data_IF_576846627239
#
_entry.id   IF_576846627239
#
_cell.length_a   1.000
_cell.length_b   1.000
_cell.length_c   1.000
_cell.angle_alpha   90.00
_cell.angle_beta   90.00
_cell.angle_gamma   90.00
#
_symmetry.space_group_name_H-M   'P 1'
#
loop_
_entity.id
_entity.type
_entity.pdbx_description
1 polymer ?
#
# COMPACT_ATOMS: atom_id res chain seq x y z
N UNK A 1 54.26 -55.24 -36.86
CA UNK A 1 54.33 -54.56 -35.67
C UNK A 1 53.48 -53.62 -35.83
N UNK A 2 52.37 -53.45 -35.59
CA UNK A 2 51.08 -52.66 -35.50
C UNK A 2 50.92 -51.85 -34.67
N UNK A 3 51.23 -51.00 -33.92
CA UNK A 3 50.82 -50.01 -32.70
C UNK A 3 49.92 -49.21 -33.43
N UNK A 4 48.75 -49.91 -32.29
CA UNK A 4 47.10 -49.12 -32.13
C UNK A 4 47.47 -48.38 -31.35
N UNK A 5 47.01 -47.08 -31.45
CA UNK A 5 47.24 -45.99 -30.59
C UNK A 5 45.40 -45.70 -30.18
N UNK A 6 45.36 -45.72 -28.78
CA UNK A 6 43.82 -46.21 -28.50
C UNK A 6 43.74 -44.24 -28.12
N UNK A 7 42.81 -43.26 -28.81
CA UNK A 7 43.06 -42.51 -27.72
C UNK A 7 41.49 -42.14 -27.24
N UNK A 8 41.26 -41.79 -25.80
CA UNK A 8 40.75 -41.91 -24.96
C UNK A 8 39.92 -40.78 -25.07
N UNK A 9 38.63 -40.61 -25.71
CA UNK A 9 37.95 -38.95 -25.22
C UNK A 9 37.51 -38.74 -24.42
N UNK A 10 37.75 -38.34 -23.33
CA UNK A 10 37.60 -37.68 -22.33
C UNK A 10 36.64 -36.52 -22.37
N UNK A 11 34.80 -37.25 -22.26
CA UNK A 11 34.33 -36.05 -22.54
C UNK A 11 33.73 -35.30 -20.92
N UNK A 12 34.65 -33.76 -20.89
CA UNK A 12 34.33 -33.28 -19.66
C UNK A 12 32.83 -32.66 -19.97
N UNK A 13 31.82 -33.63 -19.02
CA UNK A 13 30.82 -32.49 -18.97
C UNK A 13 30.92 -31.10 -17.80
N UNK A 14 30.65 -30.40 -18.60
CA UNK A 14 30.66 -29.16 -17.36
C UNK A 14 29.29 -29.05 -16.99
N UNK A 15 29.19 -29.69 -15.51
CA UNK A 15 28.26 -29.62 -15.13
C UNK A 15 27.89 -27.77 -14.68
N UNK A 16 27.03 -27.38 -15.66
CA UNK A 16 27.02 -26.22 -15.27
C UNK A 16 26.25 -25.49 -13.71
N UNK A 17 26.97 -24.74 -13.12
CA UNK A 17 25.93 -24.74 -11.21
C UNK A 17 24.28 -24.67 -11.64
N UNK A 18 23.79 -25.34 -11.50
CA UNK A 18 22.56 -25.14 -11.63
C UNK A 18 21.98 -23.77 -10.37
N UNK A 19 22.24 -22.52 -11.11
CA UNK A 19 21.91 -21.56 -9.59
C UNK A 19 20.68 -21.85 -9.86
N UNK A 20 19.91 -23.05 -9.13
CA UNK A 20 18.97 -22.70 -8.43
C UNK A 20 18.60 -21.59 -7.12
N UNK A 21 18.92 -20.42 -7.60
CA UNK A 21 18.78 -19.04 -6.99
C UNK A 21 16.43 -19.85 -7.63
N UNK A 22 15.97 -19.77 -6.46
CA UNK A 22 14.96 -20.14 -6.64
C UNK A 22 14.18 -18.63 -6.90
N UNK A 23 13.53 -18.56 -8.18
CA UNK A 23 13.12 -17.86 -9.42
C UNK A 23 11.95 -17.37 -8.70
N UNK A 24 12.00 -16.30 -7.50
CA UNK A 24 11.19 -15.64 -7.04
C UNK A 24 10.30 -15.18 -7.75
N UNK A 25 8.72 -15.99 -7.25
CA UNK A 25 7.64 -15.88 -8.57
C UNK A 25 7.39 -14.29 -7.97
N UNK A 26 6.54 -13.00 -9.14
CA UNK A 26 6.00 -12.27 -9.02
C UNK A 26 5.74 -11.90 -8.07
N UNK A 27 4.49 -13.12 -7.71
CA UNK A 27 3.29 -13.59 -6.95
C UNK A 27 3.95 -13.84 -5.49
N UNK A 28 4.99 -14.23 -5.52
CA UNK A 28 5.79 -14.19 -3.54
C UNK A 28 6.61 -13.04 -3.30
N UNK A 29 6.85 -12.18 -4.55
CA UNK A 29 7.32 -10.85 -3.90
C UNK A 29 6.41 -9.81 -3.84
N UNK A 30 5.25 -9.57 -4.65
CA UNK A 30 4.00 -9.11 -4.25
C UNK A 30 3.26 -8.99 -2.33
N UNK A 31 3.02 -10.38 -2.53
CA UNK A 31 2.16 -11.18 -1.47
C UNK A 31 3.36 -10.90 0.05
N UNK A 32 4.82 -11.01 -0.26
CA UNK A 32 5.57 -10.27 0.47
C UNK A 32 5.68 -8.93 1.02
N UNK A 33 5.39 -8.28 -0.02
CA UNK A 33 5.15 -6.67 -0.08
C UNK A 33 4.51 -6.27 0.92
N UNK A 34 3.21 -6.44 0.73
CA UNK A 34 2.06 -6.73 1.30
C UNK A 34 2.10 -6.73 2.81
N UNK A 35 2.64 -8.40 3.27
CA UNK A 35 2.55 -8.89 4.34
C UNK A 35 3.70 -7.73 5.20
N UNK A 36 4.69 -6.86 4.92
CA UNK A 36 5.51 -6.03 5.24
C UNK A 36 4.86 -5.01 5.48
N UNK A 37 3.87 -4.01 4.23
CA UNK A 37 3.55 -3.24 5.21
C UNK A 37 2.11 -3.13 5.81
N UNK A 38 1.38 -4.68 6.16
CA UNK A 38 0.73 -4.50 7.12
C UNK A 38 1.39 -4.70 8.73
N UNK A 39 2.03 -5.43 8.58
CA UNK A 39 3.48 -5.64 9.64
C UNK A 39 3.91 -4.43 10.42
N UNK A 40 4.19 -3.77 9.13
CA UNK A 40 4.95 -2.79 9.94
C UNK A 40 3.74 -0.89 10.46
N UNK A 41 2.18 -1.10 9.96
CA UNK A 41 1.40 -0.36 10.02
C UNK A 41 1.07 -1.23 11.83
N UNK A 42 1.52 -2.13 12.66
CA UNK A 42 0.91 -2.72 13.66
C UNK A 42 2.09 -2.58 14.59
N UNK A 43 3.41 -2.78 14.12
CA UNK A 43 4.62 -2.51 15.08
C UNK A 43 5.00 -1.31 16.12
N UNK A 44 5.43 -1.69 17.09
CA UNK A 44 5.10 -1.00 18.06
C UNK A 44 6.08 0.70 18.33
N UNK A 45 7.53 0.51 17.81
CA UNK A 45 7.98 1.58 17.28
C UNK A 45 8.40 1.81 16.03
N UNK A 46 9.25 2.93 16.05
CA UNK A 46 9.38 3.72 14.75
C UNK A 46 10.35 3.12 14.22
N UNK A 47 11.55 2.46 14.71
CA UNK A 47 12.27 1.41 13.68
C UNK A 47 12.15 0.74 13.45
N UNK A 48 11.45 -0.34 14.26
CA UNK A 48 10.65 -1.63 13.30
C UNK A 48 9.75 -1.18 12.75
N UNK A 49 8.81 -0.35 12.46
CA UNK A 49 8.35 0.65 11.11
C UNK A 49 8.59 0.46 9.96
N UNK A 50 9.67 1.40 10.52
CA UNK A 50 10.52 1.65 8.91
C UNK A 50 11.37 0.27 8.69
N UNK A 51 12.12 -0.71 9.40
CA UNK A 51 12.88 -1.81 9.00
C UNK A 51 11.51 -2.46 7.64
N UNK A 52 10.24 -3.07 8.68
CA UNK A 52 9.37 -3.52 7.87
C UNK A 52 8.72 -2.64 6.34
N UNK A 53 8.77 -1.32 6.24
CA UNK A 53 8.31 -1.01 5.01
C UNK A 53 9.81 -0.55 4.20
N UNK A 54 10.80 -0.49 4.79
CA UNK A 54 11.83 -0.06 3.56
C UNK A 54 11.87 -2.25 2.92
N UNK A 55 11.58 -2.84 3.78
CA UNK A 55 11.96 -4.46 3.37
C UNK A 55 10.95 -4.48 2.29
N UNK A 56 9.39 -4.21 2.72
CA UNK A 56 8.27 -3.74 1.93
C UNK A 56 8.43 -3.47 0.08
N UNK A 57 8.88 -2.37 0.20
CA UNK A 57 9.60 -1.53 -0.44
C UNK A 57 10.40 -2.18 -1.91
N UNK A 58 11.53 -2.74 -1.13
CA UNK A 58 12.51 -3.67 -1.49
C UNK A 58 11.98 -4.87 -2.36
N UNK A 59 11.21 -5.34 -1.57
CA UNK A 59 10.66 -6.47 -2.44
C UNK A 59 9.45 -6.36 -3.91
N UNK A 60 8.62 -5.15 -3.52
CA UNK A 60 7.78 -4.54 -4.41
C UNK A 60 8.56 -3.79 -5.61
N UNK A 61 9.44 -3.42 -5.43
CA UNK A 61 10.59 -2.99 -6.33
C UNK A 61 11.19 -4.12 -7.42
N UNK A 62 11.44 -5.03 -6.65
CA UNK A 62 11.62 -6.49 -7.60
C UNK A 62 10.75 -7.20 -7.61
N UNK A 63 9.11 -7.09 -7.27
CA UNK A 63 7.94 -7.75 -8.26
C UNK A 63 7.78 -6.48 -9.69
N UNK A 64 7.95 -5.31 -9.32
CA UNK A 64 7.77 -4.36 -10.35
C UNK A 64 8.56 -4.66 -11.70
N UNK A 65 10.32 -5.41 -10.79
CA UNK A 65 10.72 -5.32 -12.09
C UNK A 65 10.65 -6.36 -12.78
N UNK A 66 10.48 -7.57 -12.46
CA UNK A 66 10.04 -8.41 -12.74
C UNK A 66 8.78 -8.75 -13.60
N UNK A 67 7.66 -8.14 -13.14
CA UNK A 67 6.58 -7.46 -14.17
C UNK A 67 5.65 -6.08 -13.93
N UNK A 68 6.14 -5.27 -14.59
CA UNK A 68 6.01 -3.71 -14.79
C UNK A 68 4.61 -3.57 -15.43
N UNK A 69 3.95 -4.80 -15.98
CA UNK A 69 2.43 -5.05 -16.00
C UNK A 69 1.51 -5.61 -15.09
N UNK A 70 1.62 -5.89 -14.08
CA UNK A 70 1.28 -5.90 -12.66
C UNK A 70 1.19 -4.73 -12.15
N UNK A 71 -0.29 -4.79 -11.98
CA UNK A 71 -1.21 -3.99 -11.21
C UNK A 71 -0.49 -4.12 -9.27
N UNK A 72 -1.00 -4.73 -9.21
CA UNK A 72 -0.48 -5.72 -7.70
C UNK A 72 0.37 -5.61 -7.41
N UNK A 73 1.87 -5.34 -8.07
CA UNK A 73 3.25 -5.21 -8.14
C UNK A 73 3.37 -3.37 -7.87
N UNK A 74 2.54 -2.82 -8.69
CA UNK A 74 2.69 -1.28 -8.17
C UNK A 74 2.07 -0.69 -7.43
N UNK A 75 0.79 -1.59 -6.91
CA UNK A 75 -0.03 -1.15 -5.64
C UNK A 75 0.70 -1.86 -4.43
N UNK A 76 1.62 -2.48 -3.94
CA UNK A 76 2.30 -3.30 -2.95
C UNK A 76 3.39 -2.59 -2.38
N UNK A 77 4.22 -1.64 -4.21
CA UNK A 77 5.50 -0.65 -3.97
C UNK A 77 4.68 0.82 -3.40
N UNK A 78 3.46 1.52 -4.41
CA UNK A 78 2.57 2.15 -3.43
C UNK A 78 2.54 2.29 -1.99
N UNK A 79 1.66 1.15 -1.68
CA UNK A 79 1.61 0.93 -0.20
C UNK A 79 2.85 1.08 1.03
N UNK A 80 4.15 0.56 0.70
CA UNK A 80 5.08 0.67 1.28
C UNK A 80 5.60 2.39 1.00
N UNK A 81 6.07 2.83 0.03
CA UNK A 81 6.16 4.09 -0.31
C UNK A 81 5.28 4.87 0.53
N UNK A 82 4.04 4.89 0.78
CA UNK A 82 3.37 5.50 1.26
C UNK A 82 3.17 5.84 2.70
N UNK A 83 3.66 4.53 3.58
CA UNK A 83 3.73 4.90 4.86
C UNK A 83 5.26 4.86 5.08
N UNK A 84 5.81 4.98 4.69
CA UNK A 84 7.11 5.23 4.88
C UNK A 84 7.23 6.49 4.67
N UNK A 85 6.65 7.47 3.98
CA UNK A 85 6.08 8.87 3.75
C UNK A 85 5.56 8.99 4.80
N UNK A 86 4.51 8.87 5.41
CA UNK A 86 3.87 8.93 7.07
C UNK A 86 4.60 9.27 8.13
N UNK A 87 5.43 8.35 8.00
CA UNK A 87 6.69 7.91 9.26
C UNK A 87 7.60 9.28 9.50
N UNK A 88 7.92 10.07 8.39
CA UNK A 88 9.19 11.50 8.10
C UNK A 88 8.22 12.30 8.60
N UNK A 89 6.67 12.63 8.31
CA UNK A 89 6.19 13.57 8.49
C UNK A 89 6.55 14.92 8.20
N UNK A 90 7.73 15.12 7.59
CA UNK A 90 8.34 16.45 7.35
C UNK A 90 8.54 16.81 5.85
N UNK A 91 7.88 18.12 5.28
CA UNK A 91 7.85 18.12 4.09
C UNK A 91 9.54 18.72 3.76
N UNK A 92 10.71 17.84 3.12
CA UNK A 92 11.78 17.80 3.00
C UNK A 92 11.71 17.67 1.26
N UNK A 93 12.69 18.00 0.36
CA UNK A 93 12.79 17.56 -1.29
C UNK A 93 12.69 16.34 -1.35
N UNK A 94 13.75 15.34 -0.42
CA UNK A 94 12.81 14.07 -0.39
C UNK A 94 12.02 13.91 -0.62
N UNK A 95 10.84 14.62 0.45
CA UNK A 95 9.45 13.43 0.57
C UNK A 95 8.67 14.44 -1.00
N UNK A 96 8.65 15.33 -1.35
CA UNK A 96 8.53 15.66 -2.56
C UNK A 96 9.04 14.41 -3.93
N UNK A 97 9.82 14.37 -3.55
CA UNK A 97 10.30 12.97 -4.80
C UNK A 97 9.81 11.83 -4.40
N UNK A 98 9.36 11.39 -3.00
CA UNK A 98 9.02 10.56 -2.10
C UNK A 98 8.02 10.18 -2.99
N UNK A 99 6.70 11.61 -2.73
CA UNK A 99 5.25 11.64 -2.91
C UNK A 99 5.06 11.26 -4.73
N UNK A 100 6.11 12.00 -5.12
CA UNK A 100 5.90 11.71 -6.67
C UNK A 100 6.35 10.42 -7.09
N UNK A 101 7.29 9.82 -7.13
CA UNK A 101 7.49 8.15 -7.14
C UNK A 101 6.07 7.60 -6.52
N UNK A 102 5.79 7.71 -5.34
CA UNK A 102 4.42 7.05 -4.59
C UNK A 102 3.65 7.33 -5.57
N UNK A 103 3.22 8.50 -5.73
CA UNK A 103 1.80 8.68 -6.78
C UNK A 103 1.83 7.99 -7.89
N UNK A 104 2.93 8.09 -8.73
CA UNK A 104 3.54 7.51 -9.69
C UNK A 104 3.28 5.93 -9.85
N UNK A 105 3.53 4.76 -8.92
CA UNK A 105 3.06 3.99 -8.94
C UNK A 105 1.32 3.84 -8.41
N UNK A 106 0.63 4.18 -7.67
CA UNK A 106 -0.79 4.50 -7.48
C UNK A 106 -1.36 4.57 -9.16
N UNK A 107 -1.15 5.95 -10.05
CA UNK A 107 -1.25 5.75 -11.31
C UNK A 107 -1.17 4.72 -11.96
N UNK A 108 -0.13 4.24 -12.11
CA UNK A 108 0.24 2.77 -12.64
C UNK A 108 -0.61 1.95 -12.34
N UNK A 109 -0.66 1.73 -11.64
CA UNK A 109 -1.54 0.90 -10.84
C UNK A 109 -3.17 0.93 -11.95
N UNK A 110 -3.46 1.98 -11.22
CA UNK A 110 -4.88 2.03 -12.35
C UNK A 110 -4.99 2.37 -13.71
N UNK A 111 -3.81 2.62 -14.28
CA UNK A 111 -3.90 2.61 -15.57
C UNK A 111 -3.92 1.10 -16.40
N UNK A 112 -3.09 0.36 -15.20
CA UNK A 112 -3.29 -0.98 -15.83
C UNK A 112 -5.00 -2.20 -15.03
N UNK A 113 -5.14 -1.46 -14.06
CA UNK A 113 -6.42 -2.05 -13.42
C UNK A 113 -7.20 -0.47 -13.28
N UNK A 114 -8.43 -0.34 -13.77
CA UNK A 114 -9.30 1.30 -14.06
C UNK A 114 -9.63 0.83 -12.66
N UNK A 115 -10.28 -0.42 -12.05
CA UNK A 115 -11.35 -1.11 -11.40
C UNK A 115 -10.43 -1.38 -9.98
N UNK A 116 -9.43 -1.14 -9.57
CA UNK A 116 -8.87 -1.75 -8.92
C UNK A 116 -8.97 -1.19 -7.47
N UNK A 117 -9.73 -1.71 -6.36
CA UNK A 117 -10.99 -0.90 -5.45
C UNK A 117 -9.82 -0.44 -4.36
N UNK A 118 -8.50 -0.79 -3.90
CA UNK A 118 -7.77 -0.24 -2.93
C UNK A 118 -6.91 0.85 -3.84
N UNK A 119 -6.85 0.79 -4.74
CA UNK A 119 -6.25 2.00 -5.65
C UNK A 119 -7.06 3.03 -5.37
N UNK A 120 -8.46 2.76 -6.06
CA UNK A 120 -9.51 4.23 -6.23
C UNK A 120 -9.64 4.85 -4.81
N UNK A 121 -9.58 3.41 -3.75
CA UNK A 121 -9.66 4.22 -2.10
C UNK A 121 -8.21 4.99 -1.78
N UNK A 122 -7.19 4.75 -1.87
CA UNK A 122 -6.26 5.64 -1.87
C UNK A 122 -5.86 6.60 -2.67
N UNK A 123 -6.83 6.98 -4.34
CA UNK A 123 -6.88 7.92 -5.06
C UNK A 123 -8.01 9.02 -4.39
N UNK A 124 -8.62 8.34 -3.65
CA UNK A 124 -9.94 8.98 -3.40
C UNK A 124 -9.70 9.99 -1.99
N UNK A 125 -8.64 9.19 -1.13
CA UNK A 125 -8.19 9.43 -0.09
C UNK A 125 -7.02 10.92 -0.20
N UNK A 126 -6.72 10.40 -1.50
CA UNK A 126 -5.60 11.55 -1.56
C UNK A 126 -6.33 12.91 -1.94
N UNK A 127 -7.37 13.00 -3.00
CA UNK A 127 -8.36 14.00 -3.44
C UNK A 127 -8.69 14.41 -2.41
N UNK A 128 -9.43 14.03 -1.26
CA UNK A 128 -10.08 14.48 0.23
C UNK A 128 -9.14 15.48 0.90
N UNK A 129 -7.90 14.87 0.93
CA UNK A 129 -6.25 15.38 1.77
C UNK A 129 -5.46 16.18 1.37
N UNK A 130 -5.11 16.25 0.49
CA UNK A 130 -4.42 17.58 -0.37
C UNK A 130 -5.10 18.77 -0.71
N UNK A 131 -4.61 19.66 -0.23
CA UNK A 131 -5.28 20.99 -0.82
C UNK A 131 -4.93 21.61 -2.18
N UNK A 132 -5.93 21.86 -2.72
CA UNK A 132 -6.26 22.17 -4.38
C UNK A 132 -5.54 22.55 -5.29
N UNK A 133 -4.44 23.42 -4.40
CA UNK A 133 -2.97 23.76 -5.09
C UNK A 133 -2.33 22.16 -5.60
N UNK A 134 -2.24 21.64 -4.60
CA UNK A 134 -1.52 20.11 -4.96
C UNK A 134 -2.19 18.87 -5.30
N UNK A 135 -3.18 19.02 -5.84
CA UNK A 135 -4.30 18.45 -7.20
C UNK A 135 -5.37 18.46 -6.02
N UNK A 136 -5.46 18.11 -4.57
CA UNK A 136 -6.19 17.93 -4.24
C UNK A 136 -8.21 18.42 -5.05
N UNK A 137 -9.21 17.70 -4.50
CA UNK A 137 -10.41 18.00 -4.99
C UNK A 137 -11.21 17.25 -4.15
N UNK A 138 -11.61 17.68 -3.47
CA UNK A 138 -12.92 16.70 -2.53
C UNK A 138 -14.12 16.40 -2.93
N UNK A 139 -14.46 16.94 -3.42
CA UNK A 139 -16.22 16.56 -4.69
C UNK A 139 -15.66 15.00 -4.79
N UNK A 140 -14.99 15.16 -5.79
CA UNK A 140 -13.97 13.87 -6.68
C UNK A 140 -13.84 12.49 -5.29
N UNK A 141 -13.04 13.12 -5.08
CA UNK A 141 -12.10 12.41 -3.76
C UNK A 141 -13.61 11.71 -2.63
N UNK A 142 -14.64 12.48 -2.33
CA UNK A 142 -15.47 11.49 -2.05
C UNK A 142 -16.67 10.99 -2.43
N UNK A 143 -16.66 11.17 -3.78
CA UNK A 143 -17.59 10.62 -4.81
C UNK A 143 -16.84 9.43 -5.04
N UNK A 144 -15.67 9.44 -5.05
CA UNK A 144 -14.90 8.16 -5.60
C UNK A 144 -14.38 7.22 -4.62
N UNK A 145 -14.85 7.66 -3.05
CA UNK A 145 -14.79 7.36 -2.18
C UNK A 145 -16.01 5.95 -1.88
N UNK A 146 -17.60 7.05 -2.00
CA UNK A 146 -18.41 6.55 -2.02
C UNK A 146 -18.74 4.87 -3.58
N UNK A 147 -18.04 5.32 -4.27
CA UNK A 147 -18.01 4.38 -4.99
C UNK A 147 -17.61 3.02 -4.94
N UNK A 148 -15.90 3.07 -4.41
CA UNK A 148 -15.70 2.36 -3.57
C UNK A 148 -16.55 1.45 -2.58
N UNK A 149 -17.49 2.45 -1.88
CA UNK A 149 -17.88 2.01 -0.76
C UNK A 149 -19.46 1.01 -1.49
N UNK A 150 -19.73 1.28 -2.57
CA UNK A 150 -20.81 0.53 -3.00
C UNK A 150 -20.78 -0.73 -3.53
N UNK A 151 -19.19 -0.78 -4.35
CA UNK A 151 -18.51 -1.88 -4.68
C UNK A 151 -18.00 -2.79 -3.78
N UNK A 152 -17.42 -2.13 -3.03
CA UNK A 152 -16.82 -2.83 -1.45
C UNK A 152 -17.62 -2.19 -0.65
N UNK A 153 -18.36 -2.65 0.15
CA UNK A 153 -18.90 -2.13 1.89
C UNK A 153 -18.29 -2.30 2.85
N UNK A 154 -17.37 -3.24 2.81
CA UNK A 154 -16.62 -3.96 4.03
C UNK A 154 -15.00 -2.87 3.97
N UNK A 155 -15.33 -2.11 2.83
CA UNK A 155 -13.70 -1.32 2.37
C UNK A 155 -13.78 -0.12 4.04
N UNK A 156 -12.46 -0.66 4.89
CA UNK A 156 -12.47 0.03 5.92
C UNK A 156 -11.52 1.32 5.86
N UNK A 157 -10.59 1.53 4.67
CA UNK A 157 -9.70 2.38 4.25
C UNK A 157 -10.45 3.54 3.74
N UNK A 158 -11.74 3.26 2.88
CA UNK A 158 -12.54 4.04 2.46
C UNK A 158 -13.62 4.67 3.17
N UNK A 159 -14.09 3.76 4.10
CA UNK A 159 -14.77 4.47 5.79
C UNK A 159 -14.03 5.72 6.34
N UNK A 160 -12.88 5.47 6.78
CA UNK A 160 -11.92 6.20 7.12
C UNK A 160 -11.75 7.54 6.69
N UNK A 161 -11.63 7.46 5.50
CA UNK A 161 -11.23 8.81 4.59
C UNK A 161 -12.07 9.62 3.89
N UNK A 162 -13.41 8.75 4.39
CA UNK A 162 -14.62 9.84 3.78
C UNK A 162 -15.28 10.34 5.43
N UNK A 163 -14.87 9.42 6.52
CA UNK A 163 -15.11 10.33 8.06
C UNK A 163 -14.28 11.24 8.46
N UNK A 164 -12.98 11.24 7.60
CA UNK A 164 -12.49 12.73 7.84
C UNK A 164 -12.23 13.61 7.39
N UNK A 165 -13.11 13.24 5.89
CA UNK A 165 -13.09 14.16 4.91
C UNK A 165 -14.14 14.93 5.57
N UNK A 166 -15.31 14.12 5.67
CA UNK A 166 -16.75 14.64 6.56
C UNK A 166 -16.56 15.60 7.95
N UNK A 167 -15.60 15.10 8.72
CA UNK A 167 -15.14 15.87 9.86
C UNK A 167 -14.70 17.42 9.35
N UNK A 168 -13.76 17.12 8.51
CA UNK A 168 -13.23 18.64 7.68
C UNK A 168 -14.70 19.56 7.25
N UNK A 169 -15.15 18.95 6.91
CA UNK A 169 -16.53 19.79 6.65
C UNK A 169 -17.98 20.06 7.53
N UNK A 170 -17.35 19.72 8.54
CA UNK A 170 -19.04 20.17 9.74
C UNK A 170 -19.49 18.91 9.34
N UNK A 171 -19.49 17.70 9.06
CA UNK A 171 -20.26 16.89 8.93
C UNK A 171 -20.30 15.76 10.54
N UNK A 172 -20.37 16.14 11.62
CA UNK A 172 -19.67 15.72 12.49
C UNK A 172 -20.18 14.45 12.68
N UNK A 173 -21.77 14.02 12.60
CA UNK A 173 -22.54 12.86 12.96
C UNK A 173 -22.54 11.72 11.78
N UNK A 174 -22.21 12.00 10.77
CA UNK A 174 -21.52 11.15 9.52
C UNK A 174 -20.41 10.90 9.52
N UNK A 175 -19.48 11.97 10.23
CA UNK A 175 -18.05 11.20 10.29
C UNK A 175 -18.38 10.61 11.52
N UNK A 176 -18.67 10.68 12.42
CA UNK A 176 -19.01 9.94 13.70
C UNK A 176 -19.01 8.14 13.07
N UNK A 177 -20.59 8.32 12.47
CA UNK A 177 -21.07 6.81 12.43
C UNK A 177 -19.81 6.31 11.33
N UNK A 178 -19.24 6.91 10.11
CA UNK A 178 -18.63 6.53 9.48
C UNK A 178 -16.63 5.58 10.37
N UNK A 179 -16.75 6.40 11.09
CA UNK A 179 -15.45 6.03 11.77
C UNK A 179 -15.87 4.53 12.61
N UNK A 180 -17.19 4.66 13.99
CA UNK A 180 -17.66 4.13 14.07
C UNK A 180 -17.60 2.28 13.04
N UNK A 181 -18.16 2.41 12.55
CA UNK A 181 -18.62 1.39 11.10
C UNK A 181 -17.37 0.82 11.27
N UNK A 182 -15.96 1.80 10.80
CA UNK A 182 -14.68 1.21 10.07
C UNK A 182 -14.49 0.46 11.20
N UNK A 183 -14.41 0.69 12.54
CA UNK A 183 -13.40 0.44 13.89
C UNK A 183 -14.36 -1.03 13.99
N UNK A 184 -15.71 -1.07 13.88
CA UNK A 184 -16.61 -2.63 13.87
C UNK A 184 -15.80 -3.66 12.51
N UNK A 185 -16.08 -2.55 11.67
CA UNK A 185 -15.31 -4.04 10.48
C UNK A 185 -13.87 -4.55 11.05
N UNK A 186 -12.76 -3.10 11.37
CA UNK A 186 -11.58 -3.72 10.97
C UNK A 186 -11.83 -4.83 11.96
N UNK A 187 -12.52 -5.07 13.34
CA UNK A 187 -12.01 -5.61 14.31
C UNK A 187 -13.38 -7.35 14.05
N UNK A 188 -14.11 -6.81 12.93
CA UNK A 188 -14.97 -8.22 12.96
C UNK A 188 -13.68 -8.98 11.54
N UNK A 189 -13.10 -8.77 10.64
CA UNK A 189 -12.37 -9.15 9.93
C UNK A 189 -11.27 -9.58 9.92
N UNK A 190 -10.55 -9.48 11.54
CA UNK A 190 -9.18 -9.37 11.91
C UNK A 190 -8.36 -8.24 11.12
N UNK A 191 -8.66 -6.98 10.53
CA UNK A 191 -7.34 -6.34 9.78
C UNK A 191 -7.24 -5.34 10.76
N UNK A 192 -6.39 -5.68 11.92
CA UNK A 192 -5.43 -5.44 13.04
C UNK A 192 -4.89 -4.24 12.60
N UNK A 193 -4.36 -4.04 11.30
CA UNK A 193 -3.59 -2.82 10.40
C UNK A 193 -4.57 -2.05 10.77
N UNK A 194 -5.48 -1.96 10.55
CA UNK A 194 -6.25 -0.79 10.53
C UNK A 194 -7.30 -0.04 12.02
N UNK A 195 -7.45 -1.28 13.08
CA UNK A 195 -8.08 -0.77 14.09
C UNK A 195 -6.78 0.31 14.98
N UNK A 196 -5.85 0.30 15.35
CA UNK A 196 -5.34 1.78 16.04
C UNK A 196 -5.56 2.75 15.09
N UNK A 197 -5.85 3.37 13.68
CA UNK A 197 -6.06 4.40 12.54
C UNK A 197 -7.40 4.85 13.40
N UNK A 198 -8.40 3.59 13.57
CA UNK A 198 -9.58 3.77 13.47
C UNK A 198 -10.40 4.38 14.72
N UNK A 199 -9.46 3.12 15.63
CA UNK A 199 -9.84 3.84 17.30
C UNK A 199 -9.36 5.21 17.31
N UNK A 200 -7.80 5.41 16.93
CA UNK A 200 -7.70 7.60 16.67
C UNK A 200 -8.64 8.35 16.28
N UNK A 201 -9.21 7.94 14.88
CA UNK A 201 -10.05 8.58 14.33
C UNK A 201 -11.47 8.98 15.02
N UNK A 202 -12.06 8.12 15.45
CA UNK A 202 -12.89 8.11 16.64
C UNK A 202 -13.11 8.63 17.65
N UNK A 203 -11.59 8.46 18.32
CA UNK A 203 -11.58 9.38 20.01
C UNK A 203 -11.84 11.03 19.74
N UNK A 204 -11.21 11.08 18.49
CA UNK A 204 -10.72 12.87 17.67
C UNK A 204 -12.18 13.16 17.64
N UNK A 205 -13.43 12.39 16.83
CA UNK A 205 -14.15 12.77 16.34
C UNK A 205 -14.94 13.04 18.01
N UNK A 206 -15.04 12.22 18.78
CA UNK A 206 -15.85 12.01 20.16
C UNK A 206 -15.40 13.28 20.72
N UNK A 207 -14.24 13.53 20.95
CA UNK A 207 -13.83 15.04 21.66
C UNK A 207 -14.02 16.02 21.30
N UNK A 208 -14.23 16.24 19.67
CA UNK A 208 -14.46 17.23 18.65
C UNK A 208 -16.59 17.85 18.62
N UNK A 209 -16.76 17.10 18.67
CA UNK A 209 -17.94 16.85 19.18
C UNK A 209 -18.75 17.04 20.70
N UNK A 210 -18.04 16.91 21.68
CA UNK A 210 -17.83 17.33 22.67
C UNK A 210 -17.65 18.58 23.04
N UNK A 211 -16.82 19.13 22.20
CA UNK A 211 -16.32 20.61 22.56
C UNK A 211 -17.59 21.52 21.84
N UNK A 212 -17.96 20.92 20.83
CA UNK A 212 -19.20 22.15 19.81
C UNK A 212 -20.12 22.11 20.66
N UNK A 213 -20.36 21.08 21.46
CA UNK A 213 -21.96 21.62 22.32
C UNK A 213 -21.79 21.71 23.66
#
# INVERSE_FOLDING_TARGET
MKKTFLILLACLIWAAPNNLLAQQSPQLLIDGAMKECRTGRVAQDKASRVAHFEKGQALGEQAVALDDRSAEAHFALFCNLGELMRIDGELSITSVMGFRRMTKELDRTLELAPDHLDALSAKGTFLVRLPSMLGGDREKGEKLLRYVLQKEPQSVNARLSLAKSYCANGRHSEALALASEALDLAQAQHQDDFVPEASQVLAQLRTNAAKAN
#
